data_IF_998971961537
#
_entry.id   IF_998971961537
#
_cell.length_a   1.000
_cell.length_b   1.000
_cell.length_c   1.000
_cell.angle_alpha   90.00
_cell.angle_beta   90.00
_cell.angle_gamma   90.00
#
_symmetry.space_group_name_H-M   'P 1'
#
loop_
_entity.id
_entity.type
_entity.pdbx_description
1 polymer ?
#
# COMPACT_ATOMS: atom_id res chain seq x y z
N UNK A 1 0.23 -13.03 7.94
CA UNK A 1 -0.16 -11.91 9.35
C UNK A 1 0.03 -10.47 8.83
N UNK A 2 0.54 -9.72 8.03
CA UNK A 2 0.02 -8.49 7.70
C UNK A 2 -1.26 -8.21 6.72
N UNK A 3 -1.68 -8.58 5.90
CA UNK A 3 -2.69 -8.80 5.15
C UNK A 3 -4.23 -8.15 6.15
N UNK A 4 -4.12 -9.79 7.29
CA UNK A 4 -5.22 -9.53 8.29
C UNK A 4 -5.28 -8.46 8.95
N UNK A 5 -3.86 -8.20 9.59
CA UNK A 5 -3.56 -7.14 10.65
C UNK A 5 -4.23 -5.39 10.18
N UNK A 6 -3.48 -5.38 8.34
CA UNK A 6 -4.10 -4.14 7.49
C UNK A 6 -5.78 -4.48 7.36
N UNK A 7 -6.22 -5.26 6.95
CA UNK A 7 -8.08 -5.06 6.86
C UNK A 7 -8.41 -4.90 8.39
N UNK A 8 -8.21 -5.43 9.68
CA UNK A 8 -8.45 -4.91 10.85
C UNK A 8 -8.64 -3.14 10.62
N UNK A 9 -7.44 -3.22 10.58
CA UNK A 9 -7.08 -1.37 10.80
C UNK A 9 -8.06 -0.92 9.80
N UNK A 10 -8.16 -0.73 8.47
CA UNK A 10 -8.89 -0.79 8.02
C UNK A 10 -10.33 -0.59 7.69
N UNK A 11 -10.60 -2.00 8.42
CA UNK A 11 -11.95 -2.23 8.80
C UNK A 11 -12.44 -0.92 9.81
N UNK A 12 -11.90 -0.51 10.90
CA UNK A 12 -11.71 0.80 11.94
C UNK A 12 -12.35 1.68 11.46
N UNK A 13 -10.87 2.43 10.64
CA UNK A 13 -10.49 3.53 10.29
C UNK A 13 -10.33 4.23 8.63
N UNK A 14 -12.07 3.57 8.74
CA UNK A 14 -12.12 3.94 6.97
C UNK A 14 -12.26 5.34 6.40
N UNK A 15 -11.92 6.12 7.07
CA UNK A 15 -12.13 7.81 7.01
C UNK A 15 -10.82 8.24 6.34
N UNK A 16 -9.46 7.66 6.73
CA UNK A 16 -8.47 8.49 6.32
C UNK A 16 -7.76 8.25 5.53
N UNK A 17 -8.56 7.74 3.97
CA UNK A 17 -7.83 7.06 2.72
C UNK A 17 -7.22 8.08 2.02
N UNK A 18 -7.35 9.82 1.85
CA UNK A 18 -6.54 11.27 1.45
C UNK A 18 -5.39 10.69 2.15
N UNK A 19 -5.57 10.52 3.53
CA UNK A 19 -4.01 10.98 4.78
C UNK A 19 -3.00 10.06 4.32
N UNK A 20 -3.43 9.08 3.91
CA UNK A 20 -2.14 7.73 4.09
C UNK A 20 -1.33 8.08 2.90
N UNK A 21 -1.41 8.76 1.82
CA UNK A 21 -0.48 8.47 1.36
C UNK A 21 0.44 10.07 1.57
N UNK A 22 0.13 10.99 2.15
CA UNK A 22 0.62 12.72 2.98
C UNK A 22 1.09 12.02 3.80
N UNK A 23 0.85 11.11 4.60
CA UNK A 23 1.47 10.48 6.25
C UNK A 23 2.64 9.08 5.71
N UNK A 24 2.46 8.52 4.15
CA UNK A 24 3.86 7.77 4.03
C UNK A 24 4.26 8.65 3.39
N UNK A 25 4.60 9.53 2.29
CA UNK A 25 5.48 10.82 2.37
C UNK A 25 6.12 11.60 3.33
N UNK A 26 5.32 11.63 4.61
CA UNK A 26 6.23 12.47 6.00
C UNK A 26 6.96 11.00 6.41
N UNK A 27 6.51 9.55 6.41
CA UNK A 27 7.36 8.92 7.18
C UNK A 27 8.50 8.79 5.45
N UNK A 28 8.56 8.63 4.81
CA UNK A 28 10.13 8.51 3.82
C UNK A 28 10.42 9.79 4.05
N UNK A 29 10.34 10.89 4.34
CA UNK A 29 11.14 12.33 4.73
C UNK A 29 12.04 12.30 5.85
N UNK A 30 10.98 11.48 6.94
CA UNK A 30 11.73 11.67 8.28
C UNK A 30 12.55 10.48 8.52
N UNK A 31 12.79 9.15 7.58
CA UNK A 31 13.17 7.97 7.37
C UNK A 31 14.61 8.68 6.58
N UNK A 32 14.50 9.50 5.66
CA UNK A 32 15.58 10.17 4.78
C UNK A 32 16.19 11.68 5.48
N UNK A 33 15.89 12.36 6.32
CA UNK A 33 16.19 13.35 7.35
C UNK A 33 16.62 12.88 8.40
N UNK A 34 16.02 11.60 9.14
CA UNK A 34 16.37 11.26 10.43
C UNK A 34 17.08 10.52 10.72
N UNK A 35 17.42 9.29 9.64
CA UNK A 35 17.96 8.10 9.70
C UNK A 35 18.62 8.15 8.21
N UNK A 36 19.76 9.17 7.90
CA UNK A 36 20.18 9.45 6.53
C UNK A 36 21.27 7.93 6.03
N UNK A 37 21.89 7.05 7.31
CA UNK A 37 22.75 5.89 7.30
C UNK A 37 22.14 4.68 7.02
N UNK A 38 20.90 4.80 7.16
CA UNK A 38 19.74 3.58 7.07
C UNK A 38 20.00 2.79 5.85
N UNK A 39 19.80 1.71 5.69
CA UNK A 39 19.68 1.15 4.36
C UNK A 39 18.27 1.29 3.90
N UNK A 40 17.41 1.73 4.26
CA UNK A 40 15.71 2.12 3.90
C UNK A 40 15.80 3.70 3.29
N UNK A 41 16.86 4.47 3.78
CA UNK A 41 17.04 5.74 3.20
C UNK A 41 17.55 5.66 1.87
N UNK A 42 18.24 4.62 2.18
CA UNK A 42 19.17 4.77 -0.09
C UNK A 42 17.68 4.90 -0.98
N UNK A 43 18.22 6.11 -1.67
CA UNK A 43 17.35 6.71 -2.77
C UNK A 43 16.99 5.70 -3.99
N UNK A 44 17.70 4.06 -4.48
CA UNK A 44 17.37 3.22 -5.13
C UNK A 44 15.97 2.11 -4.64
N UNK A 45 16.08 1.79 -2.83
CA UNK A 45 15.11 1.67 -2.16
C UNK A 45 13.35 2.43 -2.11
N UNK A 46 14.21 3.61 -1.74
CA UNK A 46 12.66 4.92 -1.79
C UNK A 46 12.34 4.28 -3.53
N UNK A 47 13.13 5.17 -4.37
CA UNK A 47 12.18 5.29 -5.53
C UNK A 47 11.73 3.83 -5.85
N UNK A 48 12.61 2.67 -5.55
CA UNK A 48 12.09 1.21 -5.96
C UNK A 48 10.75 0.92 -5.03
N UNK A 49 10.96 1.05 -3.77
CA UNK A 49 9.87 1.04 -3.32
C UNK A 49 8.52 1.30 -3.53
N UNK A 50 8.67 2.75 -3.68
CA UNK A 50 7.35 3.55 -4.02
C UNK A 50 6.38 3.19 -5.24
N UNK A 51 7.37 2.59 -6.55
CA UNK A 51 7.47 2.50 -7.93
C UNK A 51 6.63 0.46 -7.20
N UNK A 52 7.24 -0.51 -6.87
CA UNK A 52 6.44 -1.77 -6.74
C UNK A 52 5.20 -1.08 -5.45
N UNK A 53 5.11 -0.31 -4.70
CA UNK A 53 3.84 -0.08 -4.14
C UNK A 53 2.88 0.44 -5.06
N UNK A 54 2.91 1.53 -5.79
CA UNK A 54 2.50 2.03 -7.09
C UNK A 54 1.72 0.94 -7.53
N UNK A 55 2.46 0.00 -8.22
CA UNK A 55 2.12 -1.07 -9.20
C UNK A 55 1.44 -2.07 -8.78
N UNK A 56 1.55 -2.36 -7.62
CA UNK A 56 0.99 -3.55 -6.94
C UNK A 56 -0.67 -3.17 -6.02
N UNK A 57 -0.62 -2.22 -6.06
CA UNK A 57 -1.95 -0.61 -5.31
C UNK A 57 -2.53 -0.47 -6.73
N UNK A 58 -2.39 -0.24 -7.73
CA UNK A 58 -2.88 -0.02 -9.05
C UNK A 58 -3.68 -1.32 -9.45
N UNK A 59 -2.68 -2.50 -9.60
CA UNK A 59 -3.03 -4.05 -10.07
C UNK A 59 -4.06 -4.44 -9.14
N UNK A 60 -4.08 -3.90 -7.84
CA UNK A 60 -5.06 -4.59 -7.34
C UNK A 60 -6.57 -3.82 -7.55
N UNK A 61 -6.27 -2.33 -7.64
CA UNK A 61 -7.43 -1.44 -7.88
C UNK A 61 -8.18 -2.16 -9.04
N UNK A 62 -7.45 -2.03 -10.13
CA UNK A 62 -8.04 -3.15 -11.44
C UNK A 62 -8.55 -4.28 -11.49
N UNK A 63 -7.99 -5.47 -11.15
CA UNK A 63 -8.74 -6.50 -10.67
C UNK A 63 -10.16 -6.58 -9.96
N UNK A 64 -10.07 -5.68 -8.61
CA UNK A 64 -10.53 -6.00 -7.12
C UNK A 64 -11.96 -4.72 -8.00
N UNK A 65 -11.82 -3.45 -7.95
CA UNK A 65 -12.89 -2.58 -8.12
C UNK A 65 -13.20 -2.16 -9.79
N UNK A 66 -12.39 -2.66 -10.50
CA UNK A 66 -12.82 -2.05 -12.31
C UNK A 66 -13.34 -3.31 -12.41
N UNK A 67 -12.72 -4.31 -12.67
CA UNK A 67 -13.56 -5.49 -13.54
C UNK A 67 -14.83 -6.20 -12.94
N UNK A 68 -15.54 -6.78 -14.45
CA UNK A 68 -16.76 -7.16 -13.52
C UNK A 68 -17.14 -8.33 -13.02
N UNK A 69 -15.96 -8.58 -12.54
CA UNK A 69 -15.83 -9.90 -11.49
C UNK A 69 -16.25 -8.94 -10.03
N UNK A 70 -15.44 -8.17 -9.63
CA UNK A 70 -16.09 -7.18 -8.34
C UNK A 70 -17.39 -6.63 -8.64
N UNK A 71 -18.04 -6.67 -9.53
CA UNK A 71 -19.62 -6.53 -9.47
C UNK A 71 -20.39 -7.25 -9.18
N UNK A 72 -20.17 -9.03 -9.12
CA UNK A 72 -20.75 -9.93 -8.71
C UNK A 72 -20.87 -10.38 -7.62
N UNK A 73 -19.58 -9.80 -6.85
CA UNK A 73 -19.13 -10.31 -5.38
C UNK A 73 -20.54 -9.59 -4.77
N UNK A 74 -20.96 -10.03 -3.57
CA UNK A 74 -22.19 -9.29 -3.25
C UNK A 74 -21.88 -8.68 -2.02
N UNK A 75 -21.83 -7.61 -2.12
CA UNK A 75 -21.48 -6.12 -0.95
C UNK A 75 -20.10 -5.89 -1.41
N UNK A 76 -20.42 -4.87 -1.84
CA UNK A 76 -19.18 -3.69 -2.61
C UNK A 76 -18.02 -3.38 -1.10
N UNK A 77 -18.77 -2.95 0.12
CA UNK A 77 -18.03 -2.61 1.43
C UNK A 77 -17.05 -3.83 1.49
N UNK A 78 -16.71 -4.94 1.35
CA UNK A 78 -16.19 -6.36 1.76
C UNK A 78 -14.94 -6.35 0.90
N UNK A 79 -15.38 -5.96 -0.55
CA UNK A 79 -14.70 -5.96 -1.50
C UNK A 79 -13.77 -4.89 -1.96
N UNK A 80 -13.96 -3.84 -0.95
CA UNK A 80 -12.73 -2.46 -0.58
C UNK A 80 -11.92 -3.31 0.09
N UNK A 81 -12.08 -3.73 1.39
CA UNK A 81 -11.37 -4.01 2.24
C UNK A 81 -10.75 -5.35 1.81
N UNK A 82 -10.66 -5.77 1.37
CA UNK A 82 -10.23 -6.98 0.58
C UNK A 82 -9.04 -6.60 -0.35
N UNK A 83 -9.32 -5.69 -1.64
CA UNK A 83 -8.72 -5.10 -2.36
C UNK A 83 -7.55 -4.19 -1.70
N UNK A 84 -7.64 -3.41 -0.75
CA UNK A 84 -6.90 -2.67 0.05
C UNK A 84 -5.76 -3.73 1.10
N UNK A 85 -6.14 -4.71 1.53
CA UNK A 85 -5.40 -5.86 2.41
C UNK A 85 -4.73 -6.90 1.62
N UNK A 86 -4.92 -7.05 -0.11
CA UNK A 86 -4.36 -7.62 -0.80
C UNK A 86 -3.18 -7.09 -1.70
N UNK A 87 -3.46 -5.70 -1.75
CA UNK A 87 -2.60 -4.61 -2.12
C UNK A 87 -1.03 -4.34 -1.48
N UNK A 88 -1.20 -4.24 -0.08
CA UNK A 88 -0.72 -4.09 1.14
C UNK A 88 0.00 -5.33 0.97
N UNK A 89 -0.45 -6.86 1.21
CA UNK A 89 0.49 -7.46 0.76
C UNK A 89 1.31 -8.42 -0.02
N UNK A 90 0.93 -8.23 -0.92
CA UNK A 90 1.96 -7.88 -2.15
C UNK A 90 2.45 -6.84 -2.01
N UNK A 91 2.57 -5.58 -2.14
CA UNK A 91 3.63 -4.43 -2.15
C UNK A 91 4.58 -5.28 -1.07
N UNK A 92 4.45 -5.71 0.35
CA UNK A 92 5.25 -6.32 1.32
C UNK A 92 5.69 -7.55 0.41
N UNK A 93 5.27 -8.26 -0.17
CA UNK A 93 6.13 -9.23 -0.71
C UNK A 93 7.18 -8.94 -1.96
N UNK A 94 6.14 -8.56 -3.23
CA UNK A 94 7.30 -7.76 -4.05
C UNK A 94 8.61 -6.89 -3.25
N UNK A 95 8.45 -6.14 -2.46
CA UNK A 95 9.17 -5.04 -2.26
C UNK A 95 10.12 -5.74 -1.22
N UNK A 96 10.08 -6.71 -0.54
CA UNK A 96 11.06 -7.87 -0.46
C UNK A 96 11.87 -8.60 -0.67
N UNK A 97 11.09 -9.26 -2.48
CA UNK A 97 11.74 -9.85 -3.76
C UNK A 97 12.47 -8.71 -4.53
N UNK A 98 12.35 -7.63 -4.45
CA UNK A 98 13.49 -6.99 -5.02
C UNK A 98 14.11 -5.80 -4.39
N UNK A 99 14.26 -7.00 -2.88
CA UNK A 99 15.30 -5.99 -2.30
C UNK A 99 15.16 -4.14 -2.09
N UNK A 100 13.67 -4.16 -2.13
CA UNK A 100 13.68 -2.42 -2.24
C UNK A 100 13.15 -1.83 -1.27
N UNK A 101 13.31 -2.98 0.19
CA UNK A 101 12.85 -2.65 1.76
C UNK A 101 12.47 -1.40 1.88
N UNK A 102 11.92 -0.49 1.40
CA UNK A 102 11.02 0.84 2.53
C UNK A 102 9.80 0.75 3.07
N UNK A 103 9.73 0.39 4.28
CA UNK A 103 8.29 0.39 4.87
C UNK A 103 7.34 1.86 4.55
N UNK A 104 7.61 2.67 3.83
CA UNK A 104 6.56 3.84 3.84
C UNK A 104 6.00 3.17 2.10
N UNK A 105 6.59 2.09 1.65
CA UNK A 105 5.92 1.86 0.07
C UNK A 105 4.78 0.40 -0.06
N UNK A 106 3.87 0.59 1.40
CA UNK A 106 3.17 -0.17 1.89
C UNK A 106 1.68 0.64 1.82
N UNK A 107 2.70 1.61 2.55
CA UNK A 107 1.18 2.81 2.87
C UNK A 107 0.88 3.52 1.13
N UNK A 108 1.83 3.56 0.55
CA UNK A 108 1.79 3.91 -0.68
C UNK A 108 0.53 3.12 -1.54
N UNK A 109 0.76 1.89 -1.71
CA UNK A 109 -0.04 0.64 -2.31
C UNK A 109 -1.34 0.41 -1.69
N UNK A 110 -1.26 0.91 -0.39
CA UNK A 110 -2.83 1.33 0.21
C UNK A 110 -3.69 2.01 0.11
N UNK A 111 -3.07 3.56 -0.30
CA UNK A 111 -3.38 5.03 -0.56
C UNK A 111 -3.88 4.79 -2.02
N UNK A 112 -3.07 4.07 -2.85
CA UNK A 112 -3.62 3.84 -4.53
C UNK A 112 -5.12 2.86 -4.38
N UNK A 113 -5.14 1.98 -3.45
CA UNK A 113 -6.39 1.22 -3.79
C UNK A 113 -7.83 2.34 -2.92
N UNK A 114 -7.53 3.17 -1.99
CA UNK A 114 -7.95 3.80 -1.27
C UNK A 114 -8.51 5.46 -1.97
N UNK A 115 -7.95 5.54 -2.86
CA UNK A 115 -8.41 6.98 -3.63
C UNK A 115 -8.34 6.57 -5.13
N UNK A 116 -8.10 5.56 -5.89
CA UNK A 116 -8.02 5.23 -6.99
C UNK A 116 -9.72 4.77 -7.45
#
# INVERSE_FOLDING_TARGET
MATLVVALILYFFKALAGLVVVAALGASTFIVFATPGSITAEPRRLIGGHTVGLLSGSLCYYVFLISPLGKLAIGGEHIFVWACALSVGLSIFLVTITDTEHPPAAATALGIVAQG
#
